data_IF_584289969384
#
_entry.id   IF_584289969384
#
_cell.length_a   1.000
_cell.length_b   1.000
_cell.length_c   1.000
_cell.angle_alpha   90.00
_cell.angle_beta   90.00
_cell.angle_gamma   90.00
#
_symmetry.space_group_name_H-M   'P 1'
#
loop_
_entity.id
_entity.type
_entity.pdbx_description
1 polymer ?
#
# COMPACT_ATOMS: atom_id res chain seq x y z
N UNK A 1 -29.43 40.40 -9.16
CA UNK A 1 -29.45 41.01 -10.63
C UNK A 1 -29.68 40.12 -11.13
N UNK A 2 -29.07 38.70 -11.47
CA UNK A 2 -29.42 37.97 -11.91
C UNK A 2 -30.19 36.41 -11.72
N UNK A 3 -31.37 36.29 -11.39
CA UNK A 3 -31.71 35.58 -10.63
C UNK A 3 -32.61 34.24 -11.66
N UNK A 4 -32.66 34.58 -12.70
CA UNK A 4 -33.69 34.29 -13.51
C UNK A 4 -31.99 33.27 -14.71
N UNK A 5 -31.23 33.95 -15.01
CA UNK A 5 -30.07 33.14 -15.14
C UNK A 5 -29.58 32.47 -14.34
N UNK A 6 -29.08 32.80 -13.44
CA UNK A 6 -28.48 32.20 -12.03
C UNK A 6 -29.28 30.78 -11.98
N UNK A 7 -30.90 30.22 -12.32
CA UNK A 7 -31.24 29.04 -11.85
C UNK A 7 -31.28 28.44 -13.36
N UNK A 8 -30.97 29.24 -14.93
CA UNK A 8 -30.70 28.42 -16.00
C UNK A 8 -29.08 27.99 -15.75
N UNK A 9 -28.43 28.80 -15.51
CA UNK A 9 -26.90 28.56 -15.58
C UNK A 9 -26.48 26.92 -14.38
N UNK A 10 -27.14 26.89 -13.89
CA UNK A 10 -27.39 26.24 -12.22
C UNK A 10 -27.73 24.48 -12.90
N UNK A 11 -28.85 24.62 -13.74
CA UNK A 11 -29.61 23.84 -14.35
C UNK A 11 -28.34 22.92 -15.70
N UNK A 12 -27.82 23.55 -15.81
CA UNK A 12 -26.60 23.08 -16.97
C UNK A 12 -25.27 22.80 -16.70
N UNK A 13 -25.08 23.24 -15.51
CA UNK A 13 -23.67 22.71 -15.19
C UNK A 13 -24.23 22.78 -13.60
N UNK A 14 -22.82 22.00 -13.06
CA UNK A 14 -23.35 21.82 -11.52
C UNK A 14 -21.92 22.81 -10.47
N UNK A 15 -23.24 24.24 -10.26
CA UNK A 15 -22.06 25.75 -9.83
C UNK A 15 -22.50 26.29 -8.56
N UNK A 16 -21.42 26.77 -7.73
CA UNK A 16 -21.76 26.91 -6.01
C UNK A 16 -22.87 28.50 -6.85
N UNK A 17 -23.39 28.88 -5.73
CA UNK A 17 -24.64 30.31 -6.40
C UNK A 17 -23.07 31.53 -6.32
N UNK A 18 -22.48 31.76 -5.58
CA UNK A 18 -21.06 32.91 -5.44
C UNK A 18 -20.78 32.71 -6.41
N UNK A 19 -19.91 31.70 -7.14
CA UNK A 19 -19.58 31.23 -8.29
C UNK A 19 -20.19 31.57 -9.18
N UNK A 20 -21.42 30.97 -9.85
CA UNK A 20 -22.34 31.50 -10.95
C UNK A 20 -22.67 32.94 -11.31
N UNK A 21 -22.85 33.90 -9.73
CA UNK A 21 -22.98 35.24 -9.73
C UNK A 21 -21.66 35.57 -10.64
N UNK A 22 -20.53 35.70 -10.04
CA UNK A 22 -19.53 36.37 -10.45
C UNK A 22 -18.93 35.98 -11.99
N UNK A 23 -19.50 34.93 -12.09
CA UNK A 23 -19.33 34.17 -14.01
C UNK A 23 -20.57 35.22 -15.11
N UNK A 24 -21.65 35.17 -14.10
CA UNK A 24 -23.16 35.79 -14.67
C UNK A 24 -22.55 37.23 -14.81
N UNK A 25 -21.93 38.13 -13.53
CA UNK A 25 -21.35 39.24 -13.37
C UNK A 25 -20.75 39.73 -14.88
N UNK A 26 -19.17 38.76 -15.22
CA UNK A 26 -18.28 39.04 -15.92
C UNK A 26 -19.00 38.65 -17.52
N UNK A 27 -19.80 38.20 -17.64
CA UNK A 27 -20.43 38.07 -18.94
C UNK A 27 -21.40 38.72 -19.14
N UNK A 28 -22.18 39.94 -18.58
CA UNK A 28 -23.14 40.63 -18.51
C UNK A 28 -24.00 39.88 -19.00
N UNK A 29 -24.25 39.04 -18.09
CA UNK A 29 -25.49 37.76 -18.24
C UNK A 29 -25.38 36.99 -19.22
N UNK A 30 -24.83 36.66 -20.00
CA UNK A 30 -24.77 35.84 -21.16
C UNK A 30 -24.00 34.05 -20.69
N UNK A 31 -25.33 33.45 -20.57
CA UNK A 31 -25.48 32.23 -19.57
C UNK A 31 -24.63 31.52 -20.76
N UNK A 32 -24.27 30.86 -22.26
CA UNK A 32 -23.58 30.41 -22.71
C UNK A 32 -21.93 30.97 -22.56
N UNK A 33 -21.82 32.39 -22.77
CA UNK A 33 -20.29 32.71 -22.33
C UNK A 33 -20.24 32.47 -20.46
N UNK A 34 -20.75 32.40 -19.60
CA UNK A 34 -20.70 32.04 -18.43
C UNK A 34 -20.20 30.37 -18.52
N UNK A 35 -21.25 30.37 -19.38
CA UNK A 35 -20.93 28.68 -19.04
C UNK A 35 -19.83 28.03 -19.49
N UNK A 36 -19.18 28.75 -20.58
CA UNK A 36 -17.48 28.42 -21.55
C UNK A 36 -16.64 29.11 -20.45
N UNK A 37 -16.80 30.01 -19.59
CA UNK A 37 -15.86 30.20 -19.00
C UNK A 37 -15.42 29.52 -17.81
N UNK A 38 -16.92 28.93 -17.20
CA UNK A 38 -16.82 27.52 -15.93
C UNK A 38 -15.82 26.74 -16.27
N UNK A 39 -16.26 26.15 -17.96
CA UNK A 39 -15.90 24.65 -18.54
C UNK A 39 -14.28 25.08 -18.44
N UNK A 40 -13.61 26.21 -19.11
CA UNK A 40 -12.25 26.25 -19.13
C UNK A 40 -11.61 27.07 -18.17
N UNK A 41 -12.31 27.20 -16.94
CA UNK A 41 -12.10 27.10 -15.49
C UNK A 41 -11.94 26.19 -15.18
N UNK A 42 -12.52 25.03 -14.91
CA UNK A 42 -12.48 23.85 -14.32
C UNK A 42 -11.62 22.98 -15.73
N UNK A 43 -11.43 22.83 -16.54
CA UNK A 43 -10.00 21.89 -17.09
C UNK A 43 -9.07 22.60 -16.99
N UNK A 44 -8.94 23.82 -17.33
CA UNK A 44 -7.22 24.06 -16.79
C UNK A 44 -6.97 23.69 -15.10
N UNK A 45 -7.98 23.44 -14.00
CA UNK A 45 -7.59 22.96 -12.44
C UNK A 45 -6.96 21.67 -12.78
N UNK A 46 -8.07 20.75 -14.15
CA UNK A 46 -7.72 19.45 -13.87
C UNK A 46 -6.16 19.49 -14.72
N UNK A 47 -6.09 20.22 -15.80
CA UNK A 47 -4.61 19.78 -16.21
C UNK A 47 -3.95 19.97 -15.50
N UNK A 48 -3.95 21.16 -14.77
CA UNK A 48 -2.69 22.27 -13.99
C UNK A 48 -2.58 21.15 -12.60
N UNK A 49 -3.35 19.98 -12.54
CA UNK A 49 -3.45 18.59 -11.19
C UNK A 49 -2.70 17.14 -11.78
N UNK A 50 -3.11 17.42 -13.03
CA UNK A 50 -3.02 16.05 -13.87
C UNK A 50 -2.25 15.75 -15.09
N UNK A 51 -1.49 17.25 -15.53
CA UNK A 51 -0.86 17.64 -16.65
C UNK A 51 -1.06 16.83 -18.24
N UNK A 52 -2.60 16.62 -17.96
CA UNK A 52 -3.25 15.65 -19.11
C UNK A 52 -3.54 17.10 -20.23
N UNK A 53 -3.55 16.35 -21.34
CA UNK A 53 -4.06 17.54 -22.72
C UNK A 53 -5.49 17.89 -22.29
N UNK A 54 -5.77 18.95 -22.43
CA UNK A 54 -7.34 19.44 -22.75
C UNK A 54 -8.47 18.49 -22.72
N UNK A 55 -7.99 17.72 -23.92
CA UNK A 55 -9.12 16.88 -24.50
C UNK A 55 -9.52 16.33 -23.58
N UNK A 56 -8.22 15.21 -22.86
CA UNK A 56 -8.76 14.18 -21.86
C UNK A 56 -9.20 14.66 -21.03
N UNK A 57 -8.83 15.94 -20.33
CA UNK A 57 -9.54 16.68 -18.85
C UNK A 57 -10.82 16.85 -19.10
N UNK A 58 -11.39 17.32 -20.41
CA UNK A 58 -12.76 17.65 -20.75
C UNK A 58 -13.68 16.33 -20.76
N UNK A 59 -13.16 15.25 -21.62
CA UNK A 59 -13.98 13.89 -21.70
C UNK A 59 -14.30 13.43 -20.55
N UNK A 60 -13.38 13.50 -18.93
CA UNK A 60 -13.38 13.06 -17.92
C UNK A 60 -14.28 13.90 -16.91
N UNK A 61 -14.33 15.19 -17.25
CA UNK A 61 -14.79 16.00 -16.56
C UNK A 61 -16.64 15.98 -17.32
N UNK A 62 -16.62 15.98 -18.58
CA UNK A 62 -17.97 15.68 -18.75
C UNK A 62 -18.58 14.19 -18.21
N UNK A 63 -17.88 12.72 -18.30
CA UNK A 63 -18.29 11.92 -17.67
C UNK A 63 -18.36 11.85 -16.22
N UNK A 64 -18.11 12.71 -15.55
CA UNK A 64 -18.06 12.52 -14.31
C UNK A 64 -18.62 13.71 -13.71
N UNK A 65 -19.40 14.55 -14.91
CA UNK A 65 -20.65 15.92 -14.11
C UNK A 65 -20.34 16.87 -13.39
N UNK A 66 -18.57 17.12 -13.63
CA UNK A 66 -17.78 17.94 -14.01
C UNK A 66 -17.42 17.66 -12.04
N UNK A 67 -17.43 17.17 -11.60
CA UNK A 67 -17.02 16.57 -10.18
C UNK A 67 -15.56 16.06 -10.25
N UNK A 68 -14.77 17.26 -9.47
CA UNK A 68 -13.10 17.53 -9.44
C UNK A 68 -12.59 15.94 -9.03
N UNK A 69 -13.10 15.60 -8.17
CA UNK A 69 -12.57 14.69 -6.93
C UNK A 69 -12.65 13.22 -7.86
N UNK A 70 -13.81 13.31 -8.22
CA UNK A 70 -14.12 11.65 -9.32
C UNK A 70 -13.33 11.63 -10.35
N UNK A 71 -13.55 13.50 -11.33
CA UNK A 71 -12.61 12.97 -12.43
C UNK A 71 -11.40 13.08 -11.90
N UNK A 72 -10.42 13.22 -11.29
CA UNK A 72 -8.76 13.12 -10.84
C UNK A 72 -8.77 11.91 -11.07
N UNK A 73 -9.72 10.83 -10.07
CA UNK A 73 -9.47 9.70 -9.58
C UNK A 73 -9.41 8.79 -11.16
N UNK A 74 -10.69 8.82 -11.99
CA UNK A 74 -10.97 8.64 -13.55
C UNK A 74 -10.08 8.77 -14.58
N UNK A 75 -9.38 9.68 -14.66
CA UNK A 75 -7.95 10.17 -15.25
C UNK A 75 -6.80 9.43 -14.51
N UNK A 76 -6.55 9.20 -13.03
CA UNK A 76 -5.71 8.29 -12.91
C UNK A 76 -5.86 6.83 -12.98
N UNK A 77 -6.89 5.98 -12.74
CA UNK A 77 -7.25 4.82 -13.30
C UNK A 77 -7.26 4.51 -14.78
N UNK A 78 -7.57 5.44 -16.04
CA UNK A 78 -7.44 5.35 -17.31
C UNK A 78 -5.41 5.56 -17.21
N UNK A 79 -4.60 5.73 -16.89
CA UNK A 79 -3.22 6.26 -16.77
C UNK A 79 -2.16 5.29 -16.06
N UNK A 80 -2.73 5.04 -15.07
CA UNK A 80 -1.96 4.01 -14.07
C UNK A 80 -2.61 2.62 -13.75
N UNK A 81 -1.76 1.26 -13.36
CA UNK A 81 -2.35 -0.18 -13.25
C UNK A 81 -2.98 0.27 -11.79
N UNK A 82 -3.09 -0.36 -11.28
CA UNK A 82 -3.58 -0.47 -9.75
C UNK A 82 -2.45 -0.21 -9.10
N UNK A 83 -1.09 -1.11 -9.25
CA UNK A 83 -0.04 -0.81 -8.73
C UNK A 83 0.76 0.30 -8.75
N UNK A 84 0.41 1.12 -9.93
CA UNK A 84 0.94 2.33 -10.49
C UNK A 84 0.22 3.58 -9.09
N UNK A 85 -0.83 3.20 -9.49
CA UNK A 85 -1.64 4.41 -8.57
C UNK A 85 -1.32 3.73 -6.96
N UNK A 86 -1.22 2.38 -6.48
CA UNK A 86 -1.06 2.33 -4.81
C UNK A 86 0.77 3.13 -4.69
N UNK A 87 1.56 2.63 -5.43
CA UNK A 87 2.71 3.56 -5.89
C UNK A 87 2.95 5.57 -5.75
N UNK A 88 2.10 5.82 -6.42
CA UNK A 88 1.84 6.96 -6.58
C UNK A 88 1.38 7.70 -5.00
N UNK A 89 0.61 6.93 -4.89
CA UNK A 89 -0.58 8.01 -3.62
C UNK A 89 0.65 7.60 -2.34
N UNK A 90 1.00 6.43 -2.20
CA UNK A 90 2.09 6.12 -1.08
C UNK A 90 3.69 6.32 -1.41
N UNK A 91 3.91 7.22 -2.07
CA UNK A 91 5.28 7.45 -2.25
C UNK A 91 5.90 8.23 -1.00
N UNK A 92 5.18 8.63 -0.05
CA UNK A 92 6.27 8.87 1.37
C UNK A 92 5.73 7.62 2.20
N UNK A 93 5.34 6.44 1.93
CA UNK A 93 5.22 5.87 3.02
C UNK A 93 5.64 4.46 2.13
N UNK A 94 6.65 3.70 2.00
CA UNK A 94 6.53 2.69 1.06
C UNK A 94 5.86 1.48 1.74
N UNK A 95 6.34 0.91 2.89
CA UNK A 95 5.51 -0.53 3.41
C UNK A 95 3.84 0.63 3.73
N UNK A 96 3.51 1.06 3.57
CA UNK A 96 1.95 1.33 3.37
C UNK A 96 1.36 1.01 1.90
N UNK A 97 2.48 1.27 1.15
CA UNK A 97 2.26 0.75 -0.20
C UNK A 97 2.32 -0.98 -0.39
N UNK A 98 2.96 -1.27 0.08
CA UNK A 98 3.20 -2.38 -0.43
C UNK A 98 2.03 -3.25 0.37
N UNK A 99 2.00 -3.13 1.74
CA UNK A 99 0.60 -4.35 1.91
C UNK A 99 -0.44 -3.59 1.27
N UNK A 100 -0.45 -2.30 0.85
CA UNK A 100 -1.89 -2.03 -0.60
C UNK A 100 -1.80 -3.33 -1.24
N UNK A 101 -0.60 -3.43 -2.01
CA UNK A 101 -0.24 -4.07 -3.29
C UNK A 101 -0.50 -5.71 -2.60
N UNK A 102 0.20 -5.59 -1.86
CA UNK A 102 -0.24 -7.25 -1.05
C UNK A 102 -2.04 -7.49 -1.07
N UNK A 103 -2.62 -6.64 -0.45
CA UNK A 103 -3.90 -6.79 -0.26
C UNK A 103 -4.31 -6.53 -1.92
N UNK A 104 -4.03 -6.20 -2.77
CA UNK A 104 -4.40 -5.96 -3.80
C UNK A 104 -4.44 -7.30 -4.73
N UNK A 105 -3.00 -8.35 -4.53
CA UNK A 105 -3.18 -8.90 -5.10
C UNK A 105 -3.88 -10.80 -4.27
N UNK A 106 -4.35 -10.29 -3.07
CA UNK A 106 -4.88 -11.17 -2.27
C UNK A 106 -6.32 -11.17 -2.82
N UNK A 107 -7.28 -9.85 -2.88
CA UNK A 107 -8.51 -9.49 -3.76
C UNK A 107 -8.53 -10.21 -4.84
N UNK A 108 -7.30 -10.19 -6.05
CA UNK A 108 -7.50 -10.71 -7.30
C UNK A 108 -7.26 -11.79 -7.15
N UNK A 109 -6.34 -12.28 -6.70
CA UNK A 109 -6.87 -14.18 -6.46
C UNK A 109 -7.66 -14.64 -5.64
N UNK A 110 -8.36 -14.16 -4.60
CA UNK A 110 -9.50 -14.23 -3.84
C UNK A 110 -8.64 -15.25 -2.79
N UNK A 111 -7.61 -14.85 -2.64
CA UNK A 111 -7.13 -15.90 -1.03
C UNK A 111 -8.25 -15.78 0.37
N UNK A 112 -8.25 -16.98 0.65
CA UNK A 112 -8.83 -16.99 1.66
C UNK A 112 -8.01 -16.68 3.41
N UNK A 113 -8.08 -15.67 4.01
CA UNK A 113 -7.60 -15.44 5.32
C UNK A 113 -8.31 -15.89 6.74
N UNK A 114 -7.85 -16.99 7.39
CA UNK A 114 -8.55 -17.03 8.55
C UNK A 114 -7.40 -16.17 9.90
N UNK A 115 -7.73 -15.21 9.56
CA UNK A 115 -6.82 -13.88 10.66
C UNK A 115 -5.34 -13.46 9.61
N UNK A 116 -4.86 -14.97 9.28
CA UNK A 116 -3.24 -14.91 8.93
C UNK A 116 -3.33 -15.77 7.34
N UNK A 117 -2.59 -15.82 6.43
CA UNK A 117 -2.47 -16.37 4.86
C UNK A 117 -1.83 -17.49 5.80
N UNK A 118 -2.54 -18.69 4.87
CA UNK A 118 -2.14 -19.97 5.07
C UNK A 118 -1.05 -19.86 3.55
N UNK A 119 0.62 -20.32 3.80
CA UNK A 119 1.35 -19.91 2.70
C UNK A 119 1.07 -21.42 1.71
N UNK A 120 0.39 -22.44 2.30
CA UNK A 120 -0.30 -23.04 1.24
C UNK A 120 -0.86 -22.96 0.34
N UNK A 121 -1.59 -21.84 0.62
CA UNK A 121 -2.84 -21.22 -0.52
C UNK A 121 -2.04 -20.57 -1.70
N UNK A 122 -1.10 -20.03 -1.29
CA UNK A 122 -0.25 -18.66 -2.34
C UNK A 122 0.46 -19.75 -3.34
N UNK A 123 -0.03 -20.94 -3.87
CA UNK A 123 0.77 -21.91 -5.03
C UNK A 123 0.54 -20.77 -6.47
N UNK A 124 -0.33 -20.44 -6.03
CA UNK A 124 -0.84 -19.60 -8.02
C UNK A 124 -0.10 -18.51 -7.94
N UNK A 125 0.21 -17.75 -7.71
CA UNK A 125 0.82 -16.69 -7.54
C UNK A 125 2.14 -16.94 -8.33
N UNK A 126 2.47 -15.50 -9.04
CA UNK A 126 3.84 -15.46 -9.55
C UNK A 126 5.07 -15.24 -8.72
N UNK A 127 6.32 -15.80 -8.86
CA UNK A 127 7.13 -15.29 -8.03
C UNK A 127 7.60 -14.21 -7.36
N UNK A 128 7.26 -12.92 -8.33
CA UNK A 128 6.97 -11.39 -7.76
C UNK A 128 5.85 -11.66 -6.59
N UNK A 129 4.69 -11.53 -7.14
CA UNK A 129 3.69 -11.98 -5.91
C UNK A 129 4.08 -12.16 -4.61
N UNK A 130 4.36 -13.43 -5.21
CA UNK A 130 4.66 -14.99 -4.09
C UNK A 130 5.88 -14.00 -2.26
N UNK A 131 6.55 -13.42 -3.14
CA UNK A 131 7.80 -12.96 -2.51
C UNK A 131 7.20 -11.67 -1.60
N UNK A 132 6.66 -10.71 -2.26
CA UNK A 132 5.58 -9.47 -1.63
C UNK A 132 4.63 -10.22 -0.29
N UNK A 133 3.86 -10.90 -0.90
CA UNK A 133 2.40 -11.51 0.04
C UNK A 133 3.49 -12.37 0.86
N UNK A 134 4.32 -12.89 1.52
CA UNK A 134 4.56 -13.52 2.27
C UNK A 134 5.44 -13.19 2.94
N UNK A 135 6.71 -11.94 2.35
CA UNK A 135 7.47 -11.07 3.28
C UNK A 135 6.06 -10.58 4.09
N UNK A 136 5.23 -9.93 3.54
CA UNK A 136 4.35 -8.38 4.13
C UNK A 136 3.74 -9.27 5.26
N UNK A 137 3.07 -10.51 4.79
CA UNK A 137 2.12 -11.01 5.98
C UNK A 137 2.83 -11.31 7.32
N UNK A 138 4.27 -12.01 6.58
CA UNK A 138 5.27 -11.97 8.06
C UNK A 138 5.44 -10.78 8.66
N UNK A 139 5.45 -9.99 8.34
CA UNK A 139 6.26 -8.51 8.70
C UNK A 139 5.10 -8.06 9.83
N UNK A 140 3.46 -8.08 9.25
CA UNK A 140 2.09 -7.55 9.64
C UNK A 140 2.40 -8.54 11.40
N UNK A 141 2.58 -9.59 10.81
CA UNK A 141 2.16 -10.79 12.04
C UNK A 141 3.23 -10.46 13.04
N UNK A 142 4.83 -10.02 12.91
CA UNK A 142 5.56 -9.47 13.50
C UNK A 142 5.47 -8.39 14.26
N UNK A 143 4.66 -7.26 13.52
CA UNK A 143 3.85 -5.94 14.28
C UNK A 143 3.08 -6.54 15.37
N UNK A 144 2.03 -7.44 14.94
CA UNK A 144 0.94 -7.82 15.55
C UNK A 144 1.20 -8.74 17.04
N UNK A 145 2.29 -9.79 16.84
CA UNK A 145 2.19 -10.79 17.58
C UNK A 145 3.60 -11.00 18.09
N UNK A 146 4.88 -9.77 18.00
CA UNK A 146 5.96 -9.71 18.36
C UNK A 146 6.80 -10.55 17.64
N UNK A 147 8.23 -10.46 17.51
CA UNK A 147 9.73 -10.89 16.78
C UNK A 147 9.49 -12.36 17.25
N UNK A 148 9.49 -12.59 18.61
CA UNK A 148 9.46 -14.14 19.04
C UNK A 148 8.70 -15.27 18.44
N UNK A 149 7.00 -14.19 18.29
CA UNK A 149 6.28 -15.46 17.87
C UNK A 149 6.66 -15.16 16.51
N UNK A 150 6.61 -14.45 15.73
CA UNK A 150 7.17 -14.84 14.02
C UNK A 150 7.89 -15.77 13.87
N UNK A 151 8.40 -15.66 14.56
CA UNK A 151 9.97 -17.24 14.26
C UNK A 151 9.39 -18.14 13.98
N UNK A 152 7.92 -18.70 14.01
CA UNK A 152 7.37 -19.95 14.08
C UNK A 152 6.39 -19.80 13.08
N UNK A 153 6.07 -18.47 12.31
CA UNK A 153 5.42 -18.89 11.43
C UNK A 153 6.41 -18.31 10.14
N UNK A 154 6.16 -20.01 9.28
CA UNK A 154 6.91 -19.66 7.82
C UNK A 154 8.24 -19.36 7.88
N UNK A 155 9.24 -19.07 9.10
CA UNK A 155 10.32 -18.07 8.82
C UNK A 155 11.06 -19.35 7.55
N UNK A 156 11.44 -20.26 7.62
CA UNK A 156 12.10 -20.69 6.62
C UNK A 156 12.02 -20.61 5.66
N UNK A 157 11.23 -20.11 4.79
CA UNK A 157 9.46 -19.55 3.76
C UNK A 157 10.44 -18.38 3.64
N UNK A 158 10.24 -17.40 4.65
CA UNK A 158 10.09 -15.82 4.60
C UNK A 158 11.79 -15.29 4.21
N UNK A 159 12.41 -16.40 4.97
CA UNK A 159 14.02 -16.15 4.90
C UNK A 159 14.32 -16.67 3.83
N UNK A 160 13.86 -17.42 3.26
CA UNK A 160 14.11 -17.76 1.76
C UNK A 160 14.30 -16.59 0.91
N UNK A 161 12.67 -15.89 0.85
CA UNK A 161 12.64 -15.03 -0.15
C UNK A 161 13.15 -13.90 0.33
N UNK A 162 13.86 -13.65 1.16
CA UNK A 162 14.54 -12.15 1.80
C UNK A 162 15.96 -12.28 1.43
N UNK A 163 16.64 -13.89 1.63
CA UNK A 163 17.47 -14.26 1.08
C UNK A 163 17.73 -13.71 -0.35
N UNK A 164 17.12 -14.86 -1.34
CA UNK A 164 17.45 -14.66 -3.01
C UNK A 164 16.69 -13.83 -3.71
N UNK A 165 15.27 -13.22 -2.67
CA UNK A 165 14.69 -12.33 -3.90
C UNK A 165 15.23 -10.91 -3.44
N UNK A 166 15.36 -10.48 -2.25
CA UNK A 166 15.83 -9.19 -1.93
C UNK A 166 17.17 -9.10 -1.82
N UNK A 167 18.07 -10.52 -2.05
CA UNK A 167 19.58 -10.55 -2.06
C UNK A 167 19.74 -10.02 -0.43
N UNK A 168 19.55 -10.19 0.42
CA UNK A 168 19.46 -10.01 1.73
C UNK A 168 20.03 -11.03 2.69
N UNK A 169 21.19 -11.81 2.40
CA UNK A 169 21.61 -12.81 3.55
C UNK A 169 22.12 -12.63 4.41
N UNK A 170 22.37 -11.58 4.94
CA UNK A 170 22.66 -11.36 6.27
C UNK A 170 21.46 -11.13 7.30
N UNK A 171 20.21 -10.35 6.51
CA UNK A 171 19.18 -10.46 7.42
C UNK A 171 18.19 -11.67 7.90
N UNK A 172 17.87 -12.05 6.36
CA UNK A 172 18.04 -13.82 7.10
C UNK A 172 18.85 -14.50 7.60
N UNK A 173 19.77 -14.49 7.81
CA UNK A 173 20.56 -15.38 8.92
C UNK A 173 20.12 -14.28 10.31
N UNK A 174 20.22 -13.25 10.31
CA UNK A 174 19.88 -12.83 11.87
C UNK A 174 17.97 -13.24 12.66
N UNK A 175 17.22 -13.66 11.76
CA UNK A 175 16.27 -14.52 11.75
C UNK A 175 16.00 -15.77 11.98
N UNK A 176 17.36 -16.56 11.42
CA UNK A 176 17.37 -18.19 11.39
C UNK A 176 18.22 -17.88 12.68
N UNK A 177 19.23 -17.29 12.50
CA UNK A 177 20.30 -17.60 14.15
C UNK A 177 19.24 -16.95 15.44
N UNK A 178 18.02 -16.10 15.28
CA UNK A 178 17.60 -15.70 16.15
C UNK A 178 16.64 -17.33 16.68
N UNK A 179 15.88 -17.64 15.83
CA UNK A 179 15.24 -19.29 15.87
C UNK A 179 16.04 -20.12 16.44
N UNK A 180 17.18 -20.41 15.79
CA UNK A 180 18.42 -21.68 16.16
C UNK A 180 18.46 -21.06 17.45
N UNK A 181 18.63 -19.92 18.25
CA UNK A 181 19.14 -19.58 19.85
C UNK A 181 18.11 -19.73 20.51
N UNK A 182 17.00 -19.55 20.44
CA UNK A 182 15.46 -19.80 21.09
C UNK A 182 15.20 -21.04 21.12
N UNK A 183 15.62 -22.23 19.87
CA UNK A 183 15.16 -23.55 19.94
C UNK A 183 16.78 -24.15 21.23
N UNK A 184 17.68 -23.60 20.77
CA UNK A 184 18.66 -24.36 21.64
C UNK A 184 18.23 -23.59 23.39
N UNK A 185 17.76 -23.08 23.27
CA UNK A 185 17.35 -22.07 25.15
C UNK A 185 16.41 -23.34 25.36
N UNK A 186 15.36 -23.38 24.69
CA UNK A 186 13.56 -24.17 25.02
C UNK A 186 14.39 -25.80 25.15
N UNK A 187 14.97 -26.26 24.13
CA UNK A 187 15.76 -27.47 24.55
C UNK A 187 16.58 -27.62 25.74
N UNK A 188 17.95 -26.77 26.30
CA UNK A 188 18.24 -26.67 27.76
C UNK A 188 17.27 -26.86 28.74
N UNK A 189 15.90 -25.99 28.63
CA UNK A 189 15.05 -25.70 29.66
C UNK A 189 14.40 -27.33 29.96
N UNK A 190 14.21 -27.57 28.67
CA UNK A 190 13.38 -29.68 28.70
C UNK A 190 14.10 -29.94 29.27
N UNK A 191 15.58 -29.99 29.21
CA UNK A 191 16.57 -31.11 29.68
C UNK A 191 16.71 -30.60 31.42
N UNK A 192 16.62 -29.20 31.76
CA UNK A 192 16.47 -29.04 33.19
C UNK A 192 15.62 -29.03 33.84
N UNK A 193 14.51 -29.09 33.24
CA UNK A 193 13.04 -29.18 34.03
C UNK A 193 11.56 -30.17 33.27
N UNK A 194 11.62 -31.13 34.23
CA UNK A 194 10.24 -32.25 33.99
C UNK A 194 9.12 -31.37 34.21
N UNK A 195 9.21 -30.01 34.66
CA UNK A 195 7.45 -29.37 34.99
C UNK A 195 7.44 -28.31 34.32
N UNK A 196 6.95 -28.22 33.20
CA UNK A 196 5.39 -27.28 33.07
C UNK A 196 5.14 -25.82 33.04
N UNK A 197 6.25 -24.94 33.35
CA UNK A 197 6.21 -23.45 33.35
C UNK A 197 6.56 -22.73 32.07
N UNK A 198 5.83 -23.06 30.66
CA UNK A 198 6.44 -21.74 29.56
C UNK A 198 7.08 -20.36 29.68
N UNK A 199 5.93 -19.70 30.98
CA UNK A 199 6.30 -18.21 30.82
C UNK A 199 7.34 -18.23 31.25
N UNK A 200 8.48 -18.87 32.09
CA UNK A 200 9.74 -18.58 32.60
C UNK A 200 10.33 -18.80 31.11
N UNK A 201 10.67 -19.56 29.89
CA UNK A 201 11.18 -19.70 28.90
C UNK A 201 11.73 -18.28 28.06
N UNK A 202 10.28 -17.67 27.78
CA UNK A 202 10.50 -16.55 27.62
C UNK A 202 10.75 -15.33 27.97
N UNK A 203 10.82 -15.31 29.53
CA UNK A 203 11.84 -14.71 29.93
C UNK A 203 13.63 -14.69 30.01
N UNK A 204 13.49 -16.28 29.79
CA UNK A 204 15.01 -16.61 29.67
C UNK A 204 15.58 -16.15 27.87
N UNK A 205 14.87 -16.29 27.44
CA UNK A 205 15.27 -15.99 25.28
C UNK A 205 15.15 -14.59 25.75
N UNK A 206 14.23 -14.29 26.32
CA UNK A 206 14.24 -12.07 26.56
C UNK A 206 15.36 -11.60 27.23
N UNK A 207 16.24 -12.45 27.77
CA UNK A 207 17.18 -12.38 28.12
C UNK A 207 18.83 -12.95 27.76
N UNK A 208 18.28 -13.53 26.92
CA UNK A 208 19.49 -13.88 25.94
C UNK A 208 20.36 -12.93 25.13
N UNK A 209 21.51 -12.73 25.13
CA UNK A 209 22.35 -11.67 24.50
C UNK A 209 22.84 -11.71 23.35
N UNK A 210 22.57 -13.33 22.75
CA UNK A 210 22.91 -13.42 21.19
C UNK A 210 21.00 -13.70 20.42
N UNK A 211 20.25 -14.02 20.91
CA UNK A 211 18.97 -13.68 20.99
C UNK A 211 19.13 -12.58 20.26
N UNK A 212 18.62 -11.31 21.27
CA UNK A 212 18.32 -10.07 21.34
C UNK A 212 19.52 -9.26 20.45
N UNK A 213 20.65 -9.89 20.53
CA UNK A 213 21.58 -9.20 19.23
C UNK A 213 21.33 -9.38 17.53
N UNK A 214 20.14 -10.44 17.26
CA UNK A 214 19.78 -11.26 16.43
C UNK A 214 18.10 -10.39 15.93
N UNK A 215 18.06 -10.12 17.18
CA UNK A 215 16.41 -9.54 17.14
C UNK A 215 16.46 -7.90 16.40
N UNK A 216 17.84 -6.85 17.32
CA UNK A 216 18.34 -5.88 17.23
C UNK A 216 18.56 -5.70 15.92
N UNK A 217 19.43 -6.60 15.61
CA UNK A 217 19.77 -6.48 14.08
C UNK A 217 18.61 -6.31 12.98
N UNK A 218 17.84 -7.47 13.15
CA UNK A 218 16.57 -7.42 12.18
C UNK A 218 15.91 -6.07 12.25
N UNK A 219 15.37 -5.98 13.23
CA UNK A 219 14.94 -4.23 13.62
C UNK A 219 15.14 -3.56 13.01
N UNK A 220 16.69 -3.08 13.21
CA UNK A 220 17.60 -1.81 12.64
C UNK A 220 17.67 -1.83 10.76
N UNK A 221 17.62 -3.30 10.46
CA UNK A 221 17.66 -3.81 8.86
C UNK A 221 16.10 -3.88 8.01
N UNK A 222 14.92 -3.67 8.78
CA UNK A 222 13.72 -3.69 8.41
C UNK A 222 13.69 -2.76 7.33
N UNK A 223 13.88 -1.32 7.84
CA UNK A 223 13.56 -0.68 6.67
C UNK A 223 14.66 -0.85 5.23
N UNK A 224 15.68 -1.90 4.90
CA UNK A 224 16.06 -1.93 3.74
C UNK A 224 15.21 -3.33 3.38
N UNK A 225 14.35 -3.88 3.81
CA UNK A 225 13.80 -5.40 3.48
C UNK A 225 12.31 -4.44 3.01
N UNK A 226 11.93 -3.49 3.27
CA UNK A 226 10.85 -2.69 2.49
C UNK A 226 11.21 -1.75 1.50
N UNK A 227 12.27 -1.14 1.57
CA UNK A 227 13.29 -0.66 0.14
C UNK A 227 13.47 -1.41 -1.00
N UNK A 228 13.64 -3.01 -0.44
CA UNK A 228 14.17 -3.88 -1.49
C UNK A 228 12.93 -4.16 -1.89
N UNK A 229 11.68 -4.20 -1.23
CA UNK A 229 10.54 -5.25 -1.97
C UNK A 229 9.80 -4.07 -2.90
N UNK A 230 10.13 -2.48 -2.41
CA UNK A 230 9.37 -1.48 -3.24
C UNK A 230 10.39 -1.32 -4.47
N UNK A 231 11.64 -1.44 -4.17
CA UNK A 231 12.04 -1.57 -5.79
C UNK A 231 11.65 -3.14 -6.63
N UNK A 232 11.71 -3.90 -5.84
CA UNK A 232 10.90 -5.28 -6.75
C UNK A 232 9.78 -5.07 -7.59
N UNK A 233 9.05 -4.73 -7.03
CA UNK A 233 7.72 -3.84 -7.19
C UNK A 233 7.74 -2.90 -8.38
N UNK A 234 8.65 -1.97 -7.86
CA UNK A 234 8.61 -0.86 -9.29
C UNK A 234 9.50 -1.38 -10.52
N UNK A 235 10.61 -2.33 -10.29
CA UNK A 235 11.40 -3.03 -11.50
C UNK A 235 10.23 -3.81 -11.72
N UNK A 236 9.31 -4.30 -11.72
CA UNK A 236 8.44 -5.34 -12.19
C UNK A 236 7.11 -4.91 -12.51
N UNK A 237 6.56 -3.76 -12.11
CA UNK A 237 5.41 -3.19 -12.00
C UNK A 237 3.96 -3.84 -12.81
N UNK A 238 4.24 -4.83 -13.95
CA UNK A 238 3.66 -5.01 -14.77
C UNK A 238 3.49 -6.71 -14.23
N UNK A 239 3.56 -6.91 -13.60
CA UNK A 239 3.51 -8.16 -12.75
C UNK A 239 2.81 -8.37 -11.41
N UNK A 240 2.54 -7.52 -11.04
CA UNK A 240 0.88 -7.13 -10.23
C UNK A 240 -0.18 -6.36 -10.74
N UNK A 241 -1.06 -6.34 -9.85
CA UNK A 241 -2.35 -6.31 -10.26
C UNK A 241 -2.55 -4.45 -11.14
#
# INVERSE_FOLDING_TARGET
MFKNQLDLLRQQIPIGIHHAINLLDKTNGDIAQAKSLFEEEIVNIIINKTSVLPEVAKRHLIKNGYDISKTLISIDEERFTLTELILHKTKNNKEDGLYKIAYAIEERENLKRNFWLSFESLGNLNAYQYCIVTICEWLEYEDYENFSSALYFYVDIVTNEIEIKLSLPQVANYIRRAKQRREEILALYKEKQQDKNFILVGEFVERDKEYRKNEDAFHKERTLIIDRLHDLVMKNVSRFP
#
